data_IF_624646072545
#
_entry.id   IF_624646072545
#
_cell.length_a   1.000
_cell.length_b   1.000
_cell.length_c   1.000
_cell.angle_alpha   90.00
_cell.angle_beta   90.00
_cell.angle_gamma   90.00
#
_symmetry.space_group_name_H-M   'P 1'
#
loop_
_entity.id
_entity.type
_entity.pdbx_description
1 polymer ?
#
# COMPACT_ATOMS: atom_id res chain seq x y z
N UNK A 1 23.86 -1.00 22.99
CA UNK A 1 23.77 -0.53 21.32
C UNK A 1 23.88 0.97 21.64
N UNK A 2 23.45 1.67 22.79
CA UNK A 2 23.57 3.12 23.28
C UNK A 2 25.02 3.72 22.81
N UNK A 3 25.99 2.80 23.11
CA UNK A 3 27.22 3.24 23.34
C UNK A 3 27.94 3.05 22.18
N UNK A 4 27.83 2.50 21.01
CA UNK A 4 28.03 2.57 19.44
C UNK A 4 27.76 4.12 18.82
N UNK A 5 26.73 4.33 19.69
CA UNK A 5 26.13 5.49 18.68
C UNK A 5 27.13 7.11 18.98
N UNK A 6 27.54 6.75 20.01
CA UNK A 6 28.53 8.55 20.58
C UNK A 6 29.94 7.85 19.26
N UNK A 7 30.43 6.51 19.46
CA UNK A 7 31.72 6.77 18.64
C UNK A 7 31.34 7.41 17.50
N UNK A 8 30.77 7.04 16.62
CA UNK A 8 30.30 7.23 15.01
C UNK A 8 30.22 8.79 14.86
N UNK A 9 29.38 9.20 15.56
CA UNK A 9 29.42 10.52 15.39
C UNK A 9 30.73 11.62 15.98
N UNK A 10 31.40 11.27 15.91
CA UNK A 10 33.18 12.07 16.51
C UNK A 10 33.81 12.30 15.30
N UNK A 11 33.41 11.11 14.15
CA UNK A 11 34.56 11.30 12.89
C UNK A 11 33.76 12.18 11.96
N UNK A 12 32.63 12.56 11.64
CA UNK A 12 32.32 13.71 10.99
C UNK A 12 32.02 13.43 9.56
N UNK A 13 31.21 12.42 9.53
CA UNK A 13 31.07 11.59 9.02
C UNK A 13 29.12 12.19 8.57
N UNK A 14 28.77 12.70 7.69
CA UNK A 14 27.70 13.38 7.48
C UNK A 14 26.62 12.24 7.66
N UNK A 15 26.64 10.87 6.90
CA UNK A 15 25.49 10.43 7.36
C UNK A 15 25.59 9.49 8.81
N UNK A 16 26.58 9.46 9.43
CA UNK A 16 26.71 9.14 11.23
C UNK A 16 25.09 10.21 11.84
N UNK A 17 26.06 11.43 11.24
CA UNK A 17 25.48 12.38 12.30
C UNK A 17 23.61 12.56 12.15
N UNK A 18 23.64 12.33 10.24
CA UNK A 18 21.91 12.17 10.08
C UNK A 18 21.57 11.01 10.80
N UNK A 19 21.48 9.61 10.51
CA UNK A 19 21.36 8.96 12.18
C UNK A 19 21.25 8.84 13.04
N UNK A 20 22.48 9.55 13.81
CA UNK A 20 22.52 10.46 15.05
C UNK A 20 20.80 11.08 15.50
N UNK A 21 20.88 11.93 14.83
CA UNK A 21 20.25 12.97 14.95
C UNK A 21 18.32 12.22 14.63
N UNK A 22 18.27 11.25 13.92
CA UNK A 22 17.20 10.79 13.25
C UNK A 22 17.02 9.46 14.70
N UNK A 23 17.89 8.82 15.21
CA UNK A 23 17.84 7.75 16.55
C UNK A 23 17.33 8.90 17.75
N UNK A 24 17.67 10.07 17.65
CA UNK A 24 17.61 11.04 18.79
C UNK A 24 16.13 11.28 18.98
N UNK A 25 15.14 10.82 17.95
CA UNK A 25 13.74 11.47 17.59
C UNK A 25 13.08 10.12 17.80
N UNK A 26 13.46 9.08 17.82
CA UNK A 26 12.51 7.24 17.38
C UNK A 26 13.16 7.10 18.75
N UNK A 27 14.14 6.71 19.59
CA UNK A 27 14.63 6.72 20.83
C UNK A 27 12.93 7.08 21.79
N UNK A 28 12.82 8.14 22.41
CA UNK A 28 11.96 8.92 23.20
C UNK A 28 10.93 8.16 22.13
N UNK A 29 10.32 8.41 21.46
CA UNK A 29 9.00 7.98 20.34
C UNK A 29 8.69 6.63 20.59
N UNK A 30 9.94 5.67 20.25
CA UNK A 30 9.76 3.96 20.44
C UNK A 30 9.54 3.76 22.18
N UNK A 31 9.81 4.40 23.35
CA UNK A 31 9.17 4.88 24.49
C UNK A 31 8.37 4.74 25.42
N UNK A 32 7.73 5.65 24.55
CA UNK A 32 6.32 5.79 24.20
C UNK A 32 5.39 4.85 24.01
N UNK A 33 5.74 3.97 23.26
CA UNK A 33 4.67 2.76 22.45
C UNK A 33 4.57 2.95 21.31
N UNK A 34 4.81 4.36 20.67
CA UNK A 34 4.46 4.77 19.33
C UNK A 34 5.30 4.40 18.52
N UNK A 35 4.91 3.44 16.78
CA UNK A 35 5.22 3.18 15.86
C UNK A 35 6.28 4.25 15.06
N UNK A 36 7.44 3.56 14.36
CA UNK A 36 8.07 4.78 13.98
C UNK A 36 7.41 5.38 12.34
N UNK A 37 6.04 4.77 11.91
CA UNK A 37 5.39 5.23 10.86
C UNK A 37 4.35 6.67 11.34
N UNK A 38 4.29 6.93 12.74
CA UNK A 38 3.34 7.93 12.75
C UNK A 38 4.47 9.45 13.16
N UNK A 39 5.63 9.23 13.54
CA UNK A 39 6.84 10.21 13.82
C UNK A 39 6.80 10.44 11.75
N UNK A 40 6.98 9.66 11.13
CA UNK A 40 7.40 10.11 9.62
C UNK A 40 6.83 10.39 8.34
N UNK A 41 5.29 10.52 9.31
CA UNK A 41 4.45 11.87 8.79
C UNK A 41 5.17 13.20 8.55
N UNK A 42 5.60 13.54 9.62
CA UNK A 42 6.03 15.03 9.61
C UNK A 42 7.53 14.80 9.35
N UNK A 43 7.97 14.19 8.40
CA UNK A 43 9.83 13.77 8.31
C UNK A 43 9.90 14.42 6.66
N UNK A 44 10.83 14.85 6.25
CA UNK A 44 11.62 15.43 5.38
C UNK A 44 11.53 13.89 4.52
N UNK A 45 11.87 13.99 3.18
CA UNK A 45 12.01 12.69 2.48
C UNK A 45 13.30 12.31 2.74
N UNK A 46 14.82 13.17 2.96
CA UNK A 46 15.92 12.62 3.72
C UNK A 46 15.83 12.04 4.56
N UNK A 47 15.20 12.73 6.02
CA UNK A 47 14.74 11.63 6.91
C UNK A 47 14.09 10.30 7.12
N UNK A 48 13.24 10.57 5.81
CA UNK A 48 12.57 9.11 5.78
C UNK A 48 13.61 8.40 5.09
N UNK A 49 14.68 8.49 3.80
CA UNK A 49 15.31 7.80 3.54
C UNK A 49 16.60 6.90 4.95
N UNK A 50 17.24 8.01 5.68
CA UNK A 50 17.71 7.07 6.67
C UNK A 50 16.99 6.10 7.53
N UNK A 51 15.45 7.03 7.47
CA UNK A 51 14.59 5.55 8.18
C UNK A 51 14.76 4.70 7.68
N UNK A 52 14.42 4.20 6.31
CA UNK A 52 14.60 3.40 5.26
C UNK A 52 15.89 2.69 5.83
N UNK A 53 17.09 3.01 5.52
CA UNK A 53 17.99 2.11 6.08
C UNK A 53 18.41 1.49 7.52
N UNK A 54 17.51 1.66 8.57
CA UNK A 54 17.04 0.73 9.90
C UNK A 54 16.39 0.10 9.68
N UNK A 55 15.46 -0.37 8.54
CA UNK A 55 14.72 -1.19 8.18
C UNK A 55 13.81 -1.56 9.59
N UNK A 56 13.32 -0.78 9.97
CA UNK A 56 12.05 -0.88 10.98
C UNK A 56 11.09 -1.34 10.73
N UNK A 57 10.30 -2.43 11.23
CA UNK A 57 9.43 -3.12 10.86
C UNK A 57 7.90 -2.09 11.15
N UNK A 58 8.16 -0.94 12.19
CA UNK A 58 7.05 -0.52 12.65
C UNK A 58 7.34 1.17 11.73
N UNK A 59 8.11 1.09 10.43
CA UNK A 59 8.21 1.93 9.45
C UNK A 59 7.50 1.70 8.42
N UNK A 60 6.91 0.63 7.99
CA UNK A 60 6.44 0.22 7.29
C UNK A 60 4.99 0.70 7.08
N UNK A 61 3.82 0.88 5.84
CA UNK A 61 2.83 0.78 5.85
C UNK A 61 1.79 -0.19 6.43
N UNK A 62 0.81 0.57 7.15
CA UNK A 62 -0.16 -0.76 7.44
C UNK A 62 -1.36 -0.40 7.43
N UNK A 63 -2.32 -1.23 7.01
CA UNK A 63 -4.01 -1.45 6.65
C UNK A 63 -4.52 -1.98 7.85
N UNK A 64 -5.44 -1.07 8.61
CA UNK A 64 -6.16 -1.84 9.30
C UNK A 64 -7.72 -3.05 8.41
N UNK A 65 -7.52 -3.99 8.58
CA UNK A 65 -8.63 -4.60 8.15
C UNK A 65 -9.92 -4.92 9.26
N UNK A 66 -10.88 -4.23 8.99
CA UNK A 66 -11.64 -4.24 10.59
C UNK A 66 -13.40 -4.82 10.31
N UNK A 67 -12.55 -6.12 10.12
CA UNK A 67 -14.11 -7.21 10.52
C UNK A 67 -15.13 -6.64 11.33
N UNK A 68 -16.66 -6.10 10.35
CA UNK A 68 -17.57 -5.50 11.00
C UNK A 68 -18.55 -6.87 11.08
N UNK A 69 -20.09 -6.73 11.90
CA UNK A 69 -21.09 -7.18 11.60
C UNK A 69 -21.96 -6.87 10.16
N UNK A 70 -22.85 -7.51 9.45
CA UNK A 70 -23.85 -6.81 8.17
C UNK A 70 -24.50 -5.17 8.81
N UNK A 71 -24.68 -4.76 9.84
CA UNK A 71 -25.13 -3.45 10.33
C UNK A 71 -23.31 -2.65 11.10
N UNK A 72 -23.05 -2.66 11.04
CA UNK A 72 -21.36 -2.31 11.78
C UNK A 72 -20.88 -1.23 10.98
N UNK A 73 -20.92 -1.31 9.76
CA UNK A 73 -19.95 -0.45 8.79
C UNK A 73 -20.29 1.51 8.63
N UNK A 74 -21.83 1.78 9.60
CA UNK A 74 -21.71 2.80 10.38
C UNK A 74 -22.32 2.76 12.20
N UNK A 75 -22.20 3.58 12.43
CA UNK A 75 -22.52 3.86 13.84
C UNK A 75 -21.95 3.01 14.71
N UNK A 76 -20.83 2.63 14.49
CA UNK A 76 -19.76 1.39 14.89
C UNK A 76 -18.48 1.88 16.20
N UNK A 77 -18.62 2.07 17.52
CA UNK A 77 -18.17 2.22 18.33
C UNK A 77 -16.61 2.24 18.32
N UNK A 78 -16.38 0.89 17.72
CA UNK A 78 -15.10 0.12 17.71
C UNK A 78 -14.71 0.37 16.53
N UNK A 79 -15.20 0.55 15.03
CA UNK A 79 -14.82 0.98 14.07
C UNK A 79 -14.42 2.49 14.10
N UNK A 80 -14.74 3.47 15.30
CA UNK A 80 -14.13 4.66 15.34
C UNK A 80 -13.18 5.11 16.28
N UNK A 81 -12.79 4.10 17.46
CA UNK A 81 -11.69 3.69 17.54
C UNK A 81 -10.81 3.27 16.68
N UNK A 82 -10.72 2.35 16.04
CA UNK A 82 -9.87 1.79 14.38
C UNK A 82 -9.21 3.09 13.74
N UNK A 83 -10.29 4.33 13.60
CA UNK A 83 -9.95 5.27 12.97
C UNK A 83 -9.63 5.93 13.19
N UNK A 84 -9.76 6.39 14.66
CA UNK A 84 -8.50 7.54 15.52
C UNK A 84 -7.23 6.97 15.38
N UNK A 85 -7.19 5.88 16.01
CA UNK A 85 -5.79 4.87 15.88
C UNK A 85 -4.92 4.99 14.39
N UNK A 86 -5.82 4.77 13.64
CA UNK A 86 -4.84 4.93 11.66
C UNK A 86 -4.84 5.74 11.60
N UNK A 87 -5.68 6.87 11.99
CA UNK A 87 -5.46 8.23 11.31
C UNK A 87 -4.16 9.33 12.58
N UNK A 88 -3.59 8.57 13.44
CA UNK A 88 -2.91 8.73 14.75
C UNK A 88 -1.59 8.27 13.40
N UNK A 89 -1.51 7.22 13.12
CA UNK A 89 -0.34 6.08 12.50
C UNK A 89 -0.38 6.25 11.58
N UNK A 90 -0.93 7.22 10.33
CA UNK A 90 -1.62 7.30 8.86
C UNK A 90 -1.30 5.81 8.31
N UNK A 91 -2.41 5.33 8.84
CA UNK A 91 -2.61 3.82 8.34
C UNK A 91 -4.09 4.21 7.61
N UNK A 92 -4.57 2.95 6.54
CA UNK A 92 -5.79 3.16 5.83
C UNK A 92 -6.59 1.88 6.93
N UNK A 93 -7.99 2.48 6.67
CA UNK A 93 -9.31 1.53 7.82
C UNK A 93 -9.86 0.83 6.90
N UNK A 94 -10.07 -0.56 6.32
CA UNK A 94 -11.18 -0.51 5.22
C UNK A 94 -11.69 -2.00 6.85
N UNK A 95 -12.94 -1.64 6.54
CA UNK A 95 -14.20 -2.40 7.39
C UNK A 95 -14.81 -3.02 5.85
N UNK A 96 -14.78 -4.82 6.57
CA UNK A 96 -15.57 -5.62 5.95
C UNK A 96 -15.83 -6.59 6.62
N UNK A 97 -17.11 -6.94 6.02
CA UNK A 97 -18.30 -7.89 6.99
C UNK A 97 -17.80 -9.66 6.43
N UNK A 98 -17.02 -10.11 7.21
CA UNK A 98 -16.40 -11.22 6.36
C UNK A 98 -17.82 -12.69 6.37
N UNK A 99 -18.55 -12.16 7.33
CA UNK A 99 -20.08 -13.18 7.15
C UNK A 99 -20.38 -12.78 5.68
N UNK A 100 -20.78 -12.12 5.38
CA UNK A 100 -21.41 -11.47 3.64
C UNK A 100 -19.85 -11.53 2.66
N UNK A 101 -19.00 -11.55 2.98
CA UNK A 101 -17.35 -11.88 2.29
C UNK A 101 -17.80 -13.57 1.63
N UNK A 102 -18.34 -14.19 2.96
CA UNK A 102 -18.44 -15.79 2.94
C UNK A 102 -19.54 -16.25 1.75
N UNK A 103 -20.88 -15.38 2.06
CA UNK A 103 -22.09 -15.86 1.17
C UNK A 103 -21.84 -14.77 -0.27
N UNK A 104 -20.93 -14.38 -0.74
CA UNK A 104 -20.67 -13.98 -1.88
C UNK A 104 -20.00 -14.92 -2.60
N UNK A 105 -18.91 -15.80 -1.71
CA UNK A 105 -18.09 -16.11 -2.25
C UNK A 105 -18.91 -17.74 -3.03
N UNK A 106 -19.64 -18.34 -2.22
CA UNK A 106 -20.39 -19.31 -2.49
C UNK A 106 -21.24 -19.00 -4.09
N UNK A 107 -21.51 -17.71 -4.14
CA UNK A 107 -22.50 -17.65 -5.31
C UNK A 107 -21.71 -18.37 -6.99
N UNK A 108 -22.29 -18.78 -7.37
CA UNK A 108 -21.71 -19.15 -8.53
C UNK A 108 -21.84 -18.23 -9.46
N UNK A 109 -23.25 -17.91 -9.95
CA UNK A 109 -23.11 -16.50 -10.94
C UNK A 109 -22.96 -15.20 -10.62
N UNK A 110 -21.67 -14.47 -11.50
CA UNK A 110 -21.75 -13.13 -11.09
C UNK A 110 -22.85 -12.31 -11.46
N UNK A 111 -24.56 -12.45 -11.70
CA UNK A 111 -25.73 -11.84 -11.73
C UNK A 111 -25.93 -12.19 -10.25
N UNK A 112 -25.85 -13.03 -9.64
CA UNK A 112 -26.26 -13.19 -8.56
C UNK A 112 -25.20 -12.89 -7.52
N UNK A 113 -24.61 -12.86 -8.03
CA UNK A 113 -23.29 -11.98 -6.50
C UNK A 113 -23.98 -10.22 -6.81
N UNK A 114 -24.59 -10.02 -8.01
CA UNK A 114 -24.96 -8.27 -8.37
C UNK A 114 -26.06 -8.16 -7.65
N UNK A 115 -26.74 -9.01 -7.97
CA UNK A 115 -28.54 -8.87 -6.92
C UNK A 115 -27.69 -8.44 -5.54
N UNK A 116 -27.22 -10.12 -4.95
CA UNK A 116 -26.54 -10.24 -3.66
C UNK A 116 -26.07 -8.76 -3.02
N UNK A 117 -25.18 -8.10 -3.36
CA UNK A 117 -25.02 -6.68 -3.11
C UNK A 117 -25.50 -5.60 -3.08
N UNK A 118 -26.62 -5.62 -4.02
CA UNK A 118 -27.68 -4.25 -4.41
C UNK A 118 -28.60 -4.31 -3.16
N UNK A 119 -28.97 -6.27 -2.97
CA UNK A 119 -30.06 -6.15 -1.77
C UNK A 119 -29.33 -5.61 -0.33
N UNK A 120 -27.77 -5.77 0.03
CA UNK A 120 -27.12 -4.96 1.23
C UNK A 120 -26.44 -3.86 1.17
N UNK A 121 -27.11 -3.29 -0.24
CA UNK A 121 -27.03 -1.71 -0.10
C UNK A 121 -25.13 -1.05 -0.61
N UNK A 122 -24.50 -2.43 -1.07
CA UNK A 122 -22.81 -2.28 -1.14
C UNK A 122 -22.82 -2.31 -2.71
N UNK A 123 -22.13 -1.62 -3.35
CA UNK A 123 -21.45 -1.65 -4.87
C UNK A 123 -20.62 -2.50 -5.18
N UNK A 124 -19.52 -3.01 -4.00
CA UNK A 124 -18.88 -3.65 -4.49
C UNK A 124 -18.29 -4.83 -3.14
N UNK A 125 -17.65 -6.07 -3.61
CA UNK A 125 -17.09 -6.93 -2.49
C UNK A 125 -16.34 -6.46 -2.02
N UNK A 126 -16.21 -6.17 -0.33
CA UNK A 126 -15.53 -5.83 0.38
C UNK A 126 -14.00 -6.35 0.19
N UNK A 127 -13.93 -7.67 -0.33
CA UNK A 127 -12.18 -7.96 -0.99
C UNK A 127 -11.70 -7.47 -2.14
N UNK A 128 -12.54 -7.03 -2.81
CA UNK A 128 -12.22 -5.43 -4.25
C UNK A 128 -11.73 -4.30 -3.30
N UNK A 129 -12.27 -3.69 -1.87
CA UNK A 129 -11.72 -2.20 -1.05
C UNK A 129 -10.85 -2.75 -0.86
N UNK A 130 -10.35 -3.79 -0.43
CA UNK A 130 -8.99 -4.28 0.51
C UNK A 130 -7.76 -4.70 -0.32
N UNK A 131 -8.14 -5.16 -1.72
CA UNK A 131 -7.22 -5.14 -2.84
C UNK A 131 -6.81 -3.45 -3.39
N UNK A 132 -7.75 -2.76 -3.16
CA UNK A 132 -7.50 -1.30 -4.21
C UNK A 132 -7.27 -0.65 -2.71
N UNK A 133 -7.24 -0.76 -1.46
CA UNK A 133 -6.75 -0.11 -0.56
C UNK A 133 -5.10 -0.58 -0.24
N UNK A 134 -4.94 -1.81 -0.47
CA UNK A 134 -3.14 -2.71 -0.45
C UNK A 134 -2.39 -1.80 -1.72
N UNK A 135 -3.19 -2.04 -3.65
CA UNK A 135 -2.74 -0.92 -3.89
C UNK A 135 -2.25 0.31 -3.89
N UNK A 136 -3.26 1.38 -3.57
CA UNK A 136 -2.90 2.60 -2.98
C UNK A 136 -1.62 2.88 -1.75
N UNK A 137 -1.76 1.99 -0.87
CA UNK A 137 -0.60 2.06 0.08
C UNK A 137 0.60 1.54 -0.32
N UNK A 138 0.59 0.60 -1.05
CA UNK A 138 2.21 -0.01 -1.58
C UNK A 138 2.66 1.43 -2.72
N UNK A 139 1.46 2.05 -3.32
CA UNK A 139 1.64 2.81 -4.08
C UNK A 139 1.87 2.17 -5.74
N UNK A 140 0.93 0.86 -5.76
CA UNK A 140 0.99 0.30 -7.18
C UNK A 140 -0.02 0.32 -8.07
N UNK A 141 0.19 0.08 -9.21
CA UNK A 141 -0.62 0.19 -10.46
C UNK A 141 -0.18 -0.93 -11.59
N UNK A 142 -1.52 -1.18 -12.39
CA UNK A 142 -1.33 -2.50 -13.31
C UNK A 142 -1.15 -1.88 -14.38
N UNK A 143 -0.54 -2.27 -15.48
CA UNK A 143 -0.73 -2.14 -16.76
C UNK A 143 -0.81 -3.97 -17.29
N UNK A 144 -1.27 -3.96 -18.68
CA UNK A 144 -1.39 -5.07 -19.26
C UNK A 144 -0.47 -5.45 -20.56
N UNK A 145 0.22 -6.50 -20.97
CA UNK A 145 0.52 -6.59 -21.91
C UNK A 145 -0.42 -7.43 -22.82
N UNK A 146 -0.68 -6.80 -24.35
CA UNK A 146 -1.66 -7.87 -25.04
C UNK A 146 -0.67 -8.33 -26.36
N UNK A 147 -0.59 -9.48 -26.66
CA UNK A 147 0.08 -10.06 -27.63
C UNK A 147 -0.99 -10.99 -27.99
N UNK A 148 -0.19 -11.67 -29.44
CA UNK A 148 -1.37 -12.73 -29.85
C UNK A 148 -0.97 -14.02 -29.41
N UNK A 149 0.40 -14.40 -28.34
CA UNK A 149 -0.13 -15.30 -27.44
C UNK A 149 -0.56 -15.67 -26.31
N UNK A 150 0.01 -14.46 -25.47
CA UNK A 150 -1.06 -14.35 -23.93
C UNK A 150 -1.26 -12.60 -23.91
N UNK A 151 -2.30 -12.13 -23.02
CA UNK A 151 -2.47 -11.18 -22.36
C UNK A 151 -2.26 -11.18 -21.07
N UNK A 152 -1.29 -10.69 -20.00
CA UNK A 152 -0.79 -10.49 -18.80
C UNK A 152 -0.63 -8.95 -17.99
N UNK A 153 -1.62 -9.50 -17.06
CA UNK A 153 -1.09 -8.09 -16.02
C UNK A 153 0.02 -8.05 -15.27
N UNK A 154 0.95 -6.66 -15.08
CA UNK A 154 1.77 -6.18 -14.69
C UNK A 154 1.69 -5.66 -13.37
N UNK A 155 2.50 -5.76 -12.39
CA UNK A 155 2.81 -4.88 -11.10
C UNK A 155 3.52 -4.05 -11.42
N UNK A 156 3.47 -2.65 -11.05
CA UNK A 156 4.63 -1.21 -11.07
C UNK A 156 3.74 -0.52 -10.03
N UNK A 157 5.32 0.34 -9.23
CA UNK A 157 4.92 1.92 -8.58
C UNK A 157 4.56 2.16 -9.68
N UNK A 158 3.39 3.79 -9.03
CA UNK A 158 2.89 4.67 -9.94
C UNK A 158 3.98 5.43 -9.61
N UNK A 159 4.04 6.28 -11.00
CA UNK A 159 4.96 7.23 -11.56
C UNK A 159 6.43 6.47 -12.01
N UNK A 160 6.39 4.97 -11.86
CA UNK A 160 7.67 4.46 -12.82
C UNK A 160 7.72 4.59 -14.11
N UNK A 161 8.59 5.15 -14.71
CA UNK A 161 9.25 5.38 -15.89
C UNK A 161 8.92 4.33 -17.18
N UNK A 162 8.57 4.35 -18.34
CA UNK A 162 8.21 3.24 -19.38
C UNK A 162 9.37 2.06 -18.98
N UNK A 163 10.77 2.53 -19.27
CA UNK A 163 11.51 1.62 -19.30
C UNK A 163 11.94 0.79 -17.74
N UNK A 164 11.37 1.18 -16.79
CA UNK A 164 11.12 0.97 -15.41
C UNK A 164 10.26 -0.33 -15.50
N UNK A 165 8.68 -0.03 -16.25
CA UNK A 165 8.09 -0.83 -16.11
C UNK A 165 8.17 -2.21 -17.24
N UNK A 166 9.05 -1.68 -18.20
CA UNK A 166 9.48 -2.96 -18.94
C UNK A 166 10.67 -3.98 -18.44
N UNK A 167 11.03 -3.55 -17.38
CA UNK A 167 12.07 -3.97 -16.55
C UNK A 167 11.15 -4.93 -15.72
N UNK A 168 9.84 -5.02 -15.36
CA UNK A 168 9.18 -5.74 -14.47
C UNK A 168 9.01 -7.10 -15.33
N UNK A 169 8.42 -6.37 -16.65
CA UNK A 169 8.76 -7.94 -17.58
C UNK A 169 10.37 -9.08 -17.76
N UNK A 170 11.14 -8.25 -17.51
CA UNK A 170 12.46 -8.94 -17.94
C UNK A 170 13.29 -7.80 -17.73
N UNK A 171 14.53 -7.97 -16.82
CA UNK A 171 15.36 -6.88 -16.52
C UNK A 171 16.38 -6.11 -18.11
N UNK A 172 16.64 -6.79 -19.08
CA UNK A 172 16.83 -6.47 -19.92
C UNK A 172 16.08 -5.64 -20.59
N UNK A 173 14.62 -5.63 -20.69
CA UNK A 173 14.14 -4.56 -21.30
C UNK A 173 13.88 -2.88 -21.22
N UNK A 174 14.62 -2.85 -19.49
CA UNK A 174 15.16 -1.58 -19.07
C UNK A 174 16.49 -1.32 -20.02
N UNK A 175 17.40 -1.86 -20.13
CA UNK A 175 18.56 -1.21 -20.61
C UNK A 175 18.58 -1.34 -21.99
N UNK A 176 17.51 -2.53 -22.55
CA UNK A 176 17.06 -2.25 -24.19
C UNK A 176 16.29 -1.70 -25.08
N UNK A 177 15.33 -0.67 -23.98
CA UNK A 177 14.01 0.31 -23.55
C UNK A 177 14.52 1.01 -25.23
N UNK A 178 13.72 0.85 -25.87
CA UNK A 178 13.64 2.00 -27.05
C UNK A 178 12.19 2.16 -27.16
N UNK A 179 11.07 2.18 -27.29
CA UNK A 179 9.64 2.28 -27.07
C UNK A 179 8.65 1.46 -26.80
N UNK A 180 7.37 1.59 -26.36
CA UNK A 180 6.11 1.10 -26.58
C UNK A 180 5.33 1.65 -27.20
N UNK A 181 4.24 0.83 -27.51
CA UNK A 181 3.18 0.85 -28.16
C UNK A 181 2.27 0.88 -26.86
N UNK A 182 1.31 2.28 -26.31
CA UNK A 182 0.49 2.53 -25.71
C UNK A 182 -0.87 2.68 -26.22
N UNK A 183 -1.87 2.12 -25.51
CA UNK A 183 -3.60 1.94 -25.77
C UNK A 183 -4.14 1.95 -24.41
N UNK A 184 -4.70 2.73 -24.13
CA UNK A 184 -5.52 3.29 -22.82
C UNK A 184 -6.35 2.34 -22.52
N UNK A 185 -6.81 1.83 -21.60
CA UNK A 185 -7.53 0.59 -21.34
C UNK A 185 -8.96 0.45 -21.66
N UNK A 186 -9.83 1.72 -21.71
CA UNK A 186 -10.91 2.19 -22.00
C UNK A 186 -10.88 1.79 -23.28
N UNK A 187 -10.02 2.26 -24.56
CA UNK A 187 -10.06 2.53 -25.71
C UNK A 187 -9.96 0.69 -26.19
N UNK A 188 -8.76 0.28 -25.84
CA UNK A 188 -9.14 -1.38 -25.79
C UNK A 188 -10.71 -1.58 -25.65
N UNK A 189 -10.64 -1.93 -24.71
CA UNK A 189 -12.21 -2.25 -23.99
C UNK A 189 -13.04 -1.84 -25.70
N UNK A 190 -13.32 -0.89 -25.46
CA UNK A 190 -14.58 0.23 -26.26
C UNK A 190 -14.12 -0.43 -27.82
N UNK A 191 -12.87 -0.45 -27.85
CA UNK A 191 -12.59 -0.76 -30.04
C UNK A 191 -12.24 -2.18 -29.81
N UNK A 192 -12.47 -3.04 -28.82
CA UNK A 192 -12.30 -4.71 -29.24
C UNK A 192 -10.78 -4.84 -29.48
N UNK A 193 -9.74 -4.31 -29.48
CA UNK A 193 -7.99 -4.92 -29.26
C UNK A 193 -7.57 -3.89 -30.51
#
# INVERSE_FOLDING_TARGET
>A
PHKDMYIWGRHGDKEALAQKAILEKLIPHFSEGKPARSLMKNMSADEKLVIRGFHLLTSKPVMYIANVAEDGFENNPHLDVVKAIAEEEGAIVVPVCNKIEAEIAELDEDEEKQMFLESMGMEEPGLNRVIRAGYSLLNLQTYFTAGVKEVRAWTVRIGATAPQAAAVIHTDFEKGFIRAEVVAYDDFIQYKG
#
